data_IF_290855418622
#
_entry.id   IF_290855418622
#
_cell.length_a   1.000
_cell.length_b   1.000
_cell.length_c   1.000
_cell.angle_alpha   90.00
_cell.angle_beta   90.00
_cell.angle_gamma   90.00
#
_symmetry.space_group_name_H-M   'P 1'
#
loop_
_entity.id
_entity.type
_entity.pdbx_description
1 polymer ?
#
# COMPACT_ATOMS: atom_id res chain seq x y z
N UNK A 1 -31.45 -9.29 -50.67
CA UNK A 1 -30.41 -9.10 -49.63
C UNK A 1 -31.04 -9.78 -48.35
N UNK A 2 -32.02 -9.76 -47.98
CA UNK A 2 -32.72 -10.53 -46.56
C UNK A 2 -32.44 -12.03 -46.44
N UNK A 3 -31.54 -12.99 -47.09
CA UNK A 3 -31.41 -14.24 -46.47
C UNK A 3 -30.05 -14.51 -45.94
N UNK A 4 -29.54 -13.29 -46.47
CA UNK A 4 -28.01 -13.05 -46.26
C UNK A 4 -27.96 -12.80 -44.39
N UNK A 5 -28.76 -11.54 -43.98
CA UNK A 5 -28.86 -11.07 -42.70
C UNK A 5 -29.19 -11.59 -42.13
N UNK A 6 -30.61 -12.55 -42.35
CA UNK A 6 -31.05 -14.09 -41.07
C UNK A 6 -29.68 -15.12 -40.74
N UNK A 7 -29.40 -15.17 -41.90
CA UNK A 7 -27.81 -16.40 -41.49
C UNK A 7 -26.66 -15.35 -40.72
N UNK A 8 -26.16 -14.48 -40.41
CA UNK A 8 -25.10 -13.48 -39.79
C UNK A 8 -25.69 -13.21 -38.68
N UNK A 9 -27.14 -12.99 -38.64
CA UNK A 9 -27.59 -13.21 -37.11
C UNK A 9 -28.06 -14.30 -36.22
N UNK A 10 -27.96 -15.70 -37.24
CA UNK A 10 -28.07 -16.83 -36.47
C UNK A 10 -26.36 -17.08 -36.29
N UNK A 11 -25.86 -16.34 -36.83
CA UNK A 11 -24.43 -16.98 -36.41
C UNK A 11 -23.67 -16.27 -35.30
N UNK A 12 -24.32 -14.82 -35.32
CA UNK A 12 -23.93 -13.95 -34.08
C UNK A 12 -24.49 -14.86 -32.63
N UNK A 13 -25.97 -15.11 -32.79
CA UNK A 13 -26.84 -15.48 -31.68
C UNK A 13 -25.83 -17.16 -31.14
N UNK A 14 -25.13 -17.50 -32.05
CA UNK A 14 -24.48 -19.27 -32.01
C UNK A 14 -23.41 -18.74 -31.36
N UNK A 15 -22.82 -17.82 -31.59
CA UNK A 15 -21.31 -17.56 -31.43
C UNK A 15 -21.26 -17.00 -29.68
N UNK A 16 -22.32 -16.02 -29.70
CA UNK A 16 -22.92 -15.73 -28.14
C UNK A 16 -23.18 -17.08 -27.10
N UNK A 17 -23.77 -17.74 -27.49
CA UNK A 17 -24.11 -19.06 -26.69
C UNK A 17 -23.04 -20.25 -26.32
N UNK A 18 -22.46 -20.24 -27.57
CA UNK A 18 -21.12 -20.72 -27.42
C UNK A 18 -19.97 -20.13 -26.21
N UNK A 19 -19.91 -19.32 -26.23
CA UNK A 19 -19.33 -17.88 -25.83
C UNK A 19 -19.48 -17.96 -23.99
N UNK A 20 -20.96 -17.76 -24.17
CA UNK A 20 -21.50 -17.85 -22.48
C UNK A 20 -21.40 -19.07 -21.90
N UNK A 21 -21.75 -20.38 -22.43
CA UNK A 21 -21.75 -22.01 -22.03
C UNK A 21 -20.02 -21.99 -22.28
N UNK A 22 -19.11 -21.98 -22.55
CA UNK A 22 -17.77 -22.12 -22.49
C UNK A 22 -17.45 -20.78 -21.03
N UNK A 23 -17.72 -19.62 -21.16
CA UNK A 23 -17.74 -19.00 -19.34
C UNK A 23 -18.16 -19.43 -18.10
N UNK A 24 -19.45 -20.04 -18.47
CA UNK A 24 -20.10 -20.89 -17.42
C UNK A 24 -19.37 -21.87 -16.63
N UNK A 25 -18.65 -22.72 -17.77
CA UNK A 25 -18.11 -24.40 -17.45
C UNK A 25 -16.32 -23.66 -17.01
N UNK A 26 -16.14 -22.90 -17.80
CA UNK A 26 -14.98 -22.41 -17.14
C UNK A 26 -14.36 -21.55 -16.03
N UNK A 27 -15.48 -20.57 -15.62
CA UNK A 27 -15.93 -20.19 -13.95
C UNK A 27 -16.26 -21.00 -13.35
N UNK A 28 -16.73 -22.27 -13.58
CA UNK A 28 -17.07 -23.16 -12.29
C UNK A 28 -15.86 -24.04 -12.12
N UNK A 29 -14.77 -24.02 -13.43
CA UNK A 29 -13.83 -24.90 -12.71
C UNK A 29 -12.75 -24.47 -12.31
N UNK A 30 -12.84 -23.55 -11.91
CA UNK A 30 -11.29 -23.08 -11.45
C UNK A 30 -11.27 -23.67 -10.08
N UNK A 31 -9.94 -24.59 -10.25
CA UNK A 31 -9.35 -25.29 -9.00
C UNK A 31 -9.05 -24.06 -8.17
N UNK A 32 -9.78 -23.94 -6.91
CA UNK A 32 -9.65 -23.12 -5.76
C UNK A 32 -8.74 -24.21 -5.70
N UNK A 33 -7.22 -24.21 -5.84
CA UNK A 33 -6.07 -24.84 -5.09
C UNK A 33 -6.12 -24.18 -4.19
N UNK A 34 -6.71 -24.59 -2.44
CA UNK A 34 -6.80 -24.38 -1.26
C UNK A 34 -5.58 -24.63 -0.89
N UNK A 35 -4.68 -23.42 -1.13
CA UNK A 35 -3.49 -23.66 -0.49
C UNK A 35 -3.27 -23.42 1.23
N UNK A 36 -3.37 -24.71 2.03
CA UNK A 36 -4.08 -24.49 3.49
C UNK A 36 -3.32 -23.63 4.40
N UNK A 37 -4.01 -23.08 4.79
CA UNK A 37 -3.75 -21.86 5.57
C UNK A 37 -2.87 -22.66 6.74
N UNK A 38 -1.17 -22.59 6.50
CA UNK A 38 0.04 -23.07 7.52
C UNK A 38 -0.27 -21.35 7.96
N UNK A 39 -0.67 -21.56 9.49
CA UNK A 39 -0.10 -20.36 10.06
C UNK A 39 1.26 -20.81 10.58
N UNK A 40 2.08 -20.00 9.94
CA UNK A 40 3.71 -19.36 10.01
C UNK A 40 3.95 -18.94 11.40
N UNK A 41 3.56 -19.63 12.58
CA UNK A 41 4.06 -18.67 13.87
C UNK A 41 5.72 -18.89 13.77
N UNK A 42 5.69 -17.37 13.56
CA UNK A 42 7.70 -17.25 13.83
C UNK A 42 8.10 -17.22 15.80
N UNK A 43 8.12 -18.10 16.00
CA UNK A 43 8.76 -18.53 17.49
C UNK A 43 9.95 -18.12 17.23
N UNK A 44 10.20 -16.47 18.06
CA UNK A 44 11.75 -16.02 18.02
C UNK A 44 12.31 -16.95 19.43
N UNK A 45 13.20 -17.86 18.65
CA UNK A 45 14.14 -18.71 19.85
C UNK A 45 15.27 -17.71 20.27
N UNK A 46 15.18 -16.96 21.34
CA UNK A 46 16.36 -16.63 21.65
C UNK A 46 17.47 -17.04 21.54
N UNK A 47 18.43 -17.75 21.08
CA UNK A 47 19.97 -17.93 21.07
C UNK A 47 20.46 -17.53 22.72
N UNK A 48 21.05 -18.37 23.04
CA UNK A 48 21.59 -18.18 24.68
C UNK A 48 22.47 -17.21 24.49
N UNK A 49 22.41 -16.12 25.64
CA UNK A 49 23.38 -15.26 25.55
C UNK A 49 25.02 -15.41 26.00
N UNK A 50 25.75 -15.07 24.90
CA UNK A 50 27.31 -15.61 25.12
C UNK A 50 27.62 -14.99 26.08
N UNK A 51 28.10 -15.70 27.66
CA UNK A 51 28.74 -15.13 28.61
C UNK A 51 29.76 -13.82 28.22
N UNK A 52 29.71 -13.02 28.70
CA UNK A 52 31.58 -11.92 28.10
C UNK A 52 32.71 -12.40 28.80
N UNK A 53 33.68 -12.52 27.53
CA UNK A 53 34.42 -12.90 27.59
C UNK A 53 35.32 -11.70 28.21
N UNK A 54 35.51 -11.61 29.56
CA UNK A 54 36.76 -10.88 30.10
C UNK A 54 37.79 -10.92 29.43
N UNK A 55 38.32 -9.69 28.95
CA UNK A 55 39.76 -10.20 28.15
C UNK A 55 40.73 -9.47 29.75
N UNK A 56 41.56 -9.95 30.43
CA UNK A 56 42.37 -9.08 31.05
C UNK A 56 43.24 -8.43 30.57
N UNK A 57 43.81 -7.51 30.51
CA UNK A 57 44.83 -6.81 29.56
C UNK A 57 45.97 -6.41 30.59
N UNK A 58 47.08 -6.47 30.54
CA UNK A 58 47.91 -6.16 31.57
C UNK A 58 48.08 -4.08 31.24
N UNK A 59 48.45 -3.18 32.53
CA UNK A 59 48.05 -2.02 32.58
C UNK A 59 49.57 -1.78 31.99
N UNK A 60 49.96 -0.83 31.12
CA UNK A 60 51.59 -0.28 31.37
C UNK A 60 51.56 0.51 32.67
N UNK A 61 53.36 0.36 32.85
CA UNK A 61 53.36 1.23 34.12
C UNK A 61 53.75 2.62 33.99
N UNK A 62 53.56 3.36 32.72
CA UNK A 62 53.47 4.66 32.52
C UNK A 62 52.09 5.29 31.77
N UNK A 63 51.24 5.69 32.47
CA UNK A 63 49.78 5.52 32.07
C UNK A 63 48.92 7.00 32.62
N UNK A 64 48.77 7.93 31.59
CA UNK A 64 47.96 9.17 31.85
C UNK A 64 46.85 8.93 32.29
N UNK A 65 46.06 8.66 33.70
CA UNK A 65 45.03 8.20 34.24
C UNK A 65 43.88 9.40 34.01
N UNK A 66 44.80 10.64 34.03
CA UNK A 66 43.58 12.01 34.00
C UNK A 66 43.11 11.86 32.76
N UNK A 67 43.96 12.05 31.29
CA UNK A 67 43.43 11.66 30.36
C UNK A 67 42.88 10.67 30.11
N UNK A 68 42.78 9.65 30.33
CA UNK A 68 42.14 8.41 30.63
C UNK A 68 40.54 9.03 31.19
N UNK A 69 40.51 9.53 32.30
CA UNK A 69 39.16 9.70 33.41
C UNK A 69 38.07 11.06 32.12
N UNK A 70 39.49 12.00 31.38
CA UNK A 70 38.72 12.84 30.50
C UNK A 70 38.27 12.56 29.69
N UNK A 71 38.66 11.51 28.68
CA UNK A 71 37.93 10.81 27.74
C UNK A 71 36.72 9.72 28.47
N UNK A 72 36.85 9.09 29.36
CA UNK A 72 35.97 8.27 29.85
C UNK A 72 33.85 9.02 29.93
N UNK A 73 34.65 10.62 30.72
CA UNK A 73 33.69 11.45 30.91
C UNK A 73 33.56 12.75 29.95
N UNK A 74 34.15 12.15 28.43
CA UNK A 74 33.77 12.86 27.50
C UNK A 74 32.47 12.71 26.99
N UNK A 75 31.80 13.69 26.74
CA UNK A 75 29.83 13.46 25.99
C UNK A 75 30.22 13.52 24.38
N UNK A 76 29.80 12.42 24.00
CA UNK A 76 29.86 11.71 22.80
C UNK A 76 28.63 11.78 21.95
N UNK A 77 28.73 12.75 20.98
CA UNK A 77 27.35 12.76 20.13
C UNK A 77 27.37 12.08 18.98
N UNK A 78 25.92 11.49 19.20
CA UNK A 78 25.90 10.41 17.84
C UNK A 78 24.59 10.83 17.01
N UNK A 79 24.68 11.33 15.70
CA UNK A 79 23.64 11.55 15.00
C UNK A 79 23.68 10.17 14.00
N UNK A 80 21.73 9.44 13.52
CA UNK A 80 22.05 8.80 12.85
C UNK A 80 21.10 8.82 11.83
N UNK A 81 20.60 8.29 10.48
CA UNK A 81 19.40 8.14 10.82
C UNK A 81 18.71 7.04 10.26
N UNK A 82 17.77 6.20 10.86
CA UNK A 82 17.01 5.10 11.52
C UNK A 82 16.63 4.73 9.80
N UNK A 83 15.29 5.91 9.18
CA UNK A 83 13.99 5.64 8.12
C UNK A 83 14.77 6.89 7.37
N UNK A 84 14.90 6.32 5.85
CA UNK A 84 15.29 7.30 4.82
C UNK A 84 13.96 6.65 3.55
N UNK A 85 12.84 7.56 3.90
CA UNK A 85 11.55 7.05 2.34
C UNK A 85 11.59 8.70 2.31
N UNK A 86 10.81 8.51 1.23
CA UNK A 86 10.84 9.58 0.34
C UNK A 86 9.91 10.65 1.16
N UNK A 87 8.83 9.78 1.86
CA UNK A 87 7.78 10.94 2.58
C UNK A 87 8.08 10.78 4.54
N UNK A 88 8.92 9.90 4.69
CA UNK A 88 9.25 10.03 6.23
C UNK A 88 10.62 9.88 6.47
N UNK A 89 11.10 10.65 6.81
CA UNK A 89 12.71 10.77 7.35
C UNK A 89 12.76 10.72 9.29
N UNK A 90 13.47 9.76 9.64
CA UNK A 90 13.27 10.09 11.11
C UNK A 90 14.91 10.06 11.42
N UNK A 91 15.27 11.10 12.06
CA UNK A 91 17.01 11.01 12.67
C UNK A 91 16.85 10.61 14.36
N UNK A 92 18.03 10.32 14.58
CA UNK A 92 18.04 10.16 15.82
C UNK A 92 19.59 10.43 16.33
N UNK A 93 19.37 11.46 17.29
CA UNK A 93 20.50 12.07 18.35
C UNK A 93 20.36 11.44 19.66
N UNK A 94 21.38 11.18 19.70
CA UNK A 94 22.02 10.14 20.92
C UNK A 94 23.25 10.95 21.74
N UNK A 95 23.36 11.50 23.09
CA UNK A 95 23.96 11.68 23.97
C UNK A 95 24.71 10.74 24.49
N UNK A 96 25.78 10.24 24.76
CA UNK A 96 26.57 9.12 25.70
C UNK A 96 27.46 9.73 26.29
N UNK A 97 27.74 9.44 27.19
CA UNK A 97 28.89 9.77 28.36
C UNK A 97 29.02 8.46 29.76
N UNK A 98 30.25 8.19 29.79
CA UNK A 98 30.81 6.91 30.95
C UNK A 98 29.96 5.47 30.57
N UNK A 99 29.85 5.32 29.54
CA UNK A 99 29.00 4.04 29.13
C UNK A 99 27.46 3.99 29.17
N UNK A 100 27.08 5.29 29.65
CA UNK A 100 25.88 5.40 29.82
C UNK A 100 24.75 6.73 28.59
N UNK A 101 23.69 6.32 28.08
CA UNK A 101 22.56 7.08 27.59
C UNK A 101 22.19 8.36 28.20
N UNK A 102 22.83 9.46 28.19
CA UNK A 102 22.68 10.46 29.01
C UNK A 102 20.82 11.12 28.65
N UNK A 103 21.49 11.14 26.84
CA UNK A 103 20.10 11.89 26.20
C UNK A 103 19.50 11.55 25.04
N UNK A 104 18.57 11.21 24.46
CA UNK A 104 17.82 10.97 23.09
C UNK A 104 17.03 11.64 22.35
N UNK A 105 17.33 12.40 21.39
CA UNK A 105 16.39 13.41 20.46
C UNK A 105 15.94 12.24 18.87
N UNK A 106 14.58 12.16 19.56
CA UNK A 106 14.05 11.80 17.99
C UNK A 106 13.48 12.74 17.10
N UNK A 107 14.02 13.06 16.24
CA UNK A 107 13.16 14.01 15.15
C UNK A 107 12.94 13.36 13.70
N UNK A 108 11.56 13.33 13.68
CA UNK A 108 10.10 13.06 12.53
C UNK A 108 10.26 13.82 11.83
N UNK A 109 10.44 13.77 10.44
CA UNK A 109 10.53 15.23 9.43
C UNK A 109 9.32 14.04 8.45
N UNK A 110 7.84 14.02 8.78
CA UNK A 110 6.63 13.70 8.01
C UNK A 110 6.45 14.33 6.40
N UNK A 111 6.28 14.27 5.51
CA UNK A 111 5.86 15.01 4.05
C UNK A 111 4.60 14.38 4.19
N UNK A 112 3.55 14.47 3.70
CA UNK A 112 2.29 13.56 3.53
C UNK A 112 2.31 14.12 2.01
N UNK A 113 1.86 12.44 1.65
CA UNK A 113 1.98 12.33 0.27
C UNK A 113 0.51 13.28 -0.44
N UNK A 114 0.36 14.04 -1.26
CA UNK A 114 -0.58 14.73 -2.21
C UNK A 114 -1.18 13.93 -3.08
N UNK A 115 -2.36 12.77 -2.41
CA UNK A 115 -2.73 12.02 -3.07
C UNK A 115 -3.43 12.79 -4.06
N UNK A 116 -3.28 12.42 -5.78
CA UNK A 116 -4.12 13.22 -6.75
C UNK A 116 -5.44 12.36 -6.69
N UNK A 117 -6.27 13.28 -5.91
CA UNK A 117 -7.94 11.96 -6.32
C UNK A 117 -8.53 12.30 -7.70
N UNK A 118 -8.02 12.74 -8.86
CA UNK A 118 -8.34 12.95 -10.26
C UNK A 118 -8.51 11.61 -10.70
N UNK A 119 -9.76 10.41 -10.83
CA UNK A 119 -9.89 9.59 -11.63
C UNK A 119 -11.27 9.57 -12.85
N UNK A 120 -11.30 8.92 -13.59
CA UNK A 120 -12.28 8.78 -14.44
C UNK A 120 -13.00 7.29 -13.92
N UNK A 121 -14.28 7.81 -14.27
CA UNK A 121 -15.29 6.58 -13.50
C UNK A 121 -15.85 6.48 -14.93
N UNK A 122 -16.00 5.14 -14.94
CA UNK A 122 -17.27 4.35 -15.92
C UNK A 122 -18.09 3.64 -15.48
N UNK A 123 -19.51 3.92 -15.56
CA UNK A 123 -20.73 3.13 -14.61
C UNK A 123 -21.76 2.78 -15.74
N UNK A 124 -22.59 1.94 -15.63
CA UNK A 124 -23.31 1.24 -16.17
C UNK A 124 -24.55 0.79 -14.89
N UNK A 125 -25.92 1.94 -15.08
CA UNK A 125 -26.49 1.23 -14.15
C UNK A 125 -27.48 0.60 -15.25
N UNK A 126 -28.44 -0.34 -14.88
CA UNK A 126 -29.25 -1.55 -15.11
C UNK A 126 -30.61 -1.96 -14.34
N UNK A 127 -31.28 -1.45 -14.75
CA UNK A 127 -33.04 -1.74 -14.21
C UNK A 127 -34.19 -2.04 -15.19
N UNK A 128 -34.87 -2.75 -14.71
CA UNK A 128 -36.11 -3.53 -15.61
C UNK A 128 -36.64 -2.30 -16.81
N UNK A 129 -36.22 -0.87 -16.51
CA UNK A 129 -36.66 -0.58 -17.15
C UNK A 129 -35.59 1.12 -17.94
N UNK A 130 -34.62 0.79 -17.37
CA UNK A 130 -33.45 1.56 -17.71
C UNK A 130 -31.76 0.95 -18.10
N UNK A 131 -31.73 1.25 -18.94
CA UNK A 131 -29.99 1.25 -19.20
C UNK A 131 -29.34 2.53 -19.44
N UNK A 132 -28.50 2.64 -18.44
CA UNK A 132 -27.60 3.93 -18.71
C UNK A 132 -26.12 3.84 -18.66
N UNK A 133 -25.92 3.93 -19.58
CA UNK A 133 -24.12 4.37 -19.63
C UNK A 133 -23.70 6.08 -19.27
N UNK A 134 -22.72 5.57 -18.22
CA UNK A 134 -22.47 6.70 -17.52
C UNK A 134 -20.41 6.85 -17.46
N UNK A 135 -20.11 8.45 -18.41
CA UNK A 135 -18.87 8.06 -18.15
C UNK A 135 -18.50 9.37 -17.29
N UNK A 136 -17.53 9.54 -16.04
CA UNK A 136 -17.35 10.72 -15.40
C UNK A 136 -16.04 10.68 -14.86
N UNK A 137 -15.81 12.24 -14.46
CA UNK A 137 -14.63 12.75 -13.85
C UNK A 137 -14.45 13.18 -12.30
N UNK A 138 -13.73 12.50 -11.85
CA UNK A 138 -13.68 12.90 -10.16
C UNK A 138 -12.61 13.94 -10.20
N UNK A 139 -12.76 14.95 -9.06
CA UNK A 139 -11.96 15.78 -9.15
C UNK A 139 -12.04 16.00 -7.50
N UNK A 140 -10.82 15.33 -6.44
CA UNK A 140 -11.09 15.94 -5.44
C UNK A 140 -12.61 15.11 -4.70
N UNK A 141 -13.25 15.82 -4.28
CA UNK A 141 -14.34 15.42 -3.52
C UNK A 141 -15.21 15.71 -4.57
N UNK A 142 -15.30 15.90 -5.56
CA UNK A 142 -16.48 16.49 -6.82
C UNK A 142 -16.87 15.54 -7.72
N UNK A 143 -17.47 15.19 -7.76
CA UNK A 143 -17.78 14.01 -9.55
C UNK A 143 -18.41 14.74 -10.59
N UNK A 144 -18.31 14.65 -11.59
CA UNK A 144 -18.99 15.02 -12.47
C UNK A 144 -19.45 13.62 -12.98
N UNK A 145 -20.62 13.40 -13.89
CA UNK A 145 -21.00 12.29 -14.65
C UNK A 145 -22.36 12.98 -15.60
N UNK A 146 -21.45 12.45 -17.09
CA UNK A 146 -23.04 12.59 -18.11
C UNK A 146 -22.67 11.35 -18.85
N UNK A 147 -24.24 10.90 -19.12
CA UNK A 147 -24.40 9.33 -20.09
C UNK A 147 -25.88 9.49 -20.43
N UNK A 148 -26.08 8.75 -21.22
CA UNK A 148 -27.50 8.15 -21.94
C UNK A 148 -28.12 7.40 -21.17
N UNK A 149 -29.57 7.27 -21.52
CA UNK A 149 -30.13 6.06 -21.25
C UNK A 149 -30.55 5.68 -22.78
N UNK A 150 -30.62 4.41 -23.24
CA UNK A 150 -31.05 4.02 -23.82
C UNK A 150 -32.27 3.53 -24.12
N UNK A 151 -33.10 3.29 -22.69
CA UNK A 151 -34.57 3.21 -23.08
C UNK A 151 -35.69 4.21 -23.08
N UNK A 152 -35.41 5.36 -21.85
CA UNK A 152 -35.85 6.60 -23.06
C UNK A 152 -35.24 7.46 -23.09
N UNK A 153 -34.23 7.18 -24.15
CA UNK A 153 -33.59 8.58 -25.12
C UNK A 153 -33.41 9.76 -24.50
N UNK A 154 -33.22 9.83 -23.37
CA UNK A 154 -32.83 10.68 -22.45
C UNK A 154 -31.05 10.66 -22.31
N UNK A 155 -30.67 12.48 -22.40
CA UNK A 155 -29.30 12.38 -21.99
C UNK A 155 -29.22 12.41 -20.16
N UNK A 156 -28.41 11.82 -19.56
CA UNK A 156 -28.62 12.14 -18.17
C UNK A 156 -27.13 12.92 -17.46
N UNK A 157 -27.47 13.79 -17.04
CA UNK A 157 -26.26 14.27 -15.64
C UNK A 157 -26.36 14.41 -14.80
N UNK A 158 -25.29 14.05 -14.07
CA UNK A 158 -24.77 14.03 -12.79
C UNK A 158 -23.85 14.57 -12.29
N UNK A 159 -24.38 15.53 -10.81
CA UNK A 159 -22.88 16.16 -9.75
C UNK A 159 -23.36 15.50 -8.38
N UNK A 160 -22.32 14.35 -8.29
CA UNK A 160 -21.96 14.07 -6.92
C UNK A 160 -20.58 14.91 -6.20
N UNK A 161 -20.82 15.08 -4.68
CA UNK A 161 -19.61 14.88 -3.80
C UNK A 161 -19.85 14.25 -2.31
N UNK A 162 -18.55 14.04 -2.29
CA UNK A 162 -18.28 13.04 -0.98
C UNK A 162 -18.50 13.96 -0.06
N UNK A 163 -18.90 13.27 1.01
CA UNK A 163 -19.37 14.24 1.77
C UNK A 163 -18.46 13.29 3.50
N UNK A 164 -18.30 12.64 3.21
CA UNK A 164 -17.11 11.98 4.64
C UNK A 164 -16.73 10.26 3.61
N UNK A 165 -15.36 10.56 3.72
CA UNK A 165 -14.64 9.50 3.91
C UNK A 165 -14.38 8.39 5.01
N UNK A 166 -15.30 6.98 4.89
CA UNK A 166 -14.77 6.69 6.19
C UNK A 166 -12.88 5.04 5.82
#
# INVERSE_FOLDING_TARGET
MGRNAKCIFLCAVITLLAGWTGYWFGSRFRSIVRVPETVVRHDTIRPEVPKPKVIVREIPADVDTAAILADYFAEKHYLDTIIEYPYLRVELADVISHNALLDRTVAVDYRQPVVHNNALTASILLGSHSYILLAGYRRKSWEFRAGYDWYNKAMVIGISKDIKKW
#
